data_IF_616957086326
#
_entry.id   IF_616957086326
#
_cell.length_a   1.000
_cell.length_b   1.000
_cell.length_c   1.000
_cell.angle_alpha   90.00
_cell.angle_beta   90.00
_cell.angle_gamma   90.00
#
_symmetry.space_group_name_H-M   'P 1'
#
loop_
_entity.id
_entity.type
_entity.pdbx_description
1 polymer ?
#
# COMPACT_ATOMS: atom_id res chain seq x y z
N UNK A 1 -51.47 18.72 -21.11
CA UNK A 1 -50.47 17.85 -20.81
C UNK A 1 -49.00 18.01 -20.21
N UNK A 2 -49.55 17.87 -18.59
CA UNK A 2 -48.62 18.17 -17.84
C UNK A 2 -47.32 16.91 -17.75
N UNK A 3 -45.80 17.84 -17.66
CA UNK A 3 -44.52 16.43 -18.03
C UNK A 3 -44.84 16.28 -16.41
N UNK A 4 -45.32 15.03 -16.34
CA UNK A 4 -45.09 14.07 -15.02
C UNK A 4 -43.69 13.98 -14.49
N UNK A 5 -43.25 15.20 -13.61
CA UNK A 5 -42.45 15.14 -12.94
C UNK A 5 -41.45 13.98 -11.94
N UNK A 6 -42.53 13.00 -11.90
CA UNK A 6 -42.70 12.10 -10.82
C UNK A 6 -41.53 10.87 -10.82
N UNK A 7 -40.62 11.07 -11.75
CA UNK A 7 -40.03 10.29 -11.79
C UNK A 7 -38.57 10.57 -11.48
N UNK A 8 -38.98 10.99 -9.79
CA UNK A 8 -38.02 11.32 -8.81
C UNK A 8 -36.85 10.10 -8.71
N UNK A 9 -35.68 10.90 -9.16
CA UNK A 9 -34.58 10.11 -8.95
C UNK A 9 -34.20 9.05 -7.91
N UNK A 10 -34.42 7.31 -8.63
CA UNK A 10 -33.93 6.67 -7.43
C UNK A 10 -32.30 6.80 -7.37
N UNK A 11 -32.39 7.63 -6.40
CA UNK A 11 -30.93 7.91 -6.00
C UNK A 11 -30.56 6.16 -5.51
N UNK A 12 -29.38 6.13 -6.12
CA UNK A 12 -29.20 4.59 -5.82
C UNK A 12 -28.49 5.25 -4.10
N UNK A 13 -28.94 4.21 -3.44
CA UNK A 13 -28.08 4.30 -1.85
C UNK A 13 -26.93 3.93 -1.76
N UNK A 14 -26.03 4.38 -2.76
CA UNK A 14 -24.27 4.53 -3.00
C UNK A 14 -23.68 4.88 -1.18
N UNK A 15 -23.22 3.46 -0.77
CA UNK A 15 -23.14 2.95 0.65
C UNK A 15 -21.55 3.45 0.53
N UNK A 16 -20.52 3.92 -0.36
CA UNK A 16 -19.46 4.10 -0.02
C UNK A 16 -18.92 5.12 -1.38
N UNK A 17 -18.59 6.29 -0.93
CA UNK A 17 -17.88 7.18 -1.84
C UNK A 17 -16.52 6.73 -3.13
N UNK A 18 -16.18 5.95 -2.74
CA UNK A 18 -14.97 5.16 -2.55
C UNK A 18 -14.60 3.88 -2.41
N UNK A 19 -14.15 2.94 -3.35
CA UNK A 19 -14.02 2.15 -3.10
C UNK A 19 -12.30 1.70 -3.95
N UNK A 20 -11.12 0.99 -3.32
CA UNK A 20 -10.00 0.60 -3.77
C UNK A 20 -9.57 -0.71 -3.43
N UNK A 21 -8.86 -1.33 -4.18
CA UNK A 21 -8.12 -2.84 -4.59
C UNK A 21 -6.65 -2.41 -4.77
N UNK A 22 -6.22 -3.36 -3.72
CA UNK A 22 -4.53 -3.47 -3.39
C UNK A 22 -4.59 -4.63 -2.74
N UNK A 23 -3.13 -4.96 -2.53
CA UNK A 23 -2.90 -5.73 -2.04
C UNK A 23 -2.35 -5.58 -0.67
N UNK A 24 -3.08 -6.73 0.51
CA UNK A 24 -3.06 -6.35 1.84
C UNK A 24 -0.99 -6.73 2.01
N UNK A 25 -0.93 -5.02 2.53
CA UNK A 25 0.45 -5.31 2.73
C UNK A 25 0.33 -4.92 4.50
N UNK A 26 1.61 -5.43 4.81
CA UNK A 26 2.14 -4.73 6.34
C UNK A 26 3.53 -4.31 5.88
N UNK A 27 3.90 -3.22 6.46
CA UNK A 27 5.19 -2.43 5.98
C UNK A 27 6.50 -2.74 7.08
N UNK A 28 7.53 -3.00 6.94
CA UNK A 28 8.68 -3.32 7.38
C UNK A 28 9.41 -1.95 7.62
N UNK A 29 9.27 -0.89 8.07
CA UNK A 29 10.17 0.27 8.19
C UNK A 29 11.75 0.06 8.92
N UNK A 30 12.40 0.38 7.78
CA UNK A 30 13.97 0.62 8.49
C UNK A 30 14.78 1.69 8.16
N UNK A 31 15.58 1.81 9.38
CA UNK A 31 16.60 3.52 9.18
C UNK A 31 18.29 2.35 8.82
N UNK A 32 18.55 3.14 7.64
CA UNK A 32 19.59 2.42 7.43
C UNK A 32 20.37 3.46 6.36
N UNK A 33 21.79 3.45 6.63
CA UNK A 33 22.29 4.40 5.74
C UNK A 33 22.94 3.90 4.50
N UNK A 34 23.07 4.74 3.07
CA UNK A 34 23.24 4.20 1.94
C UNK A 34 24.19 2.85 1.88
N UNK A 35 25.21 2.77 2.33
CA UNK A 35 26.39 1.97 2.38
C UNK A 35 25.70 0.69 3.20
N UNK A 36 25.03 0.34 3.72
CA UNK A 36 23.77 -0.48 4.21
C UNK A 36 23.03 -1.10 3.16
N UNK A 37 22.31 -0.15 2.90
CA UNK A 37 21.44 -0.79 1.02
C UNK A 37 22.16 -1.26 0.48
N UNK A 38 23.09 -0.70 -0.13
CA UNK A 38 24.30 -1.05 -1.19
C UNK A 38 24.74 -2.58 -0.99
N UNK A 39 25.11 -3.16 0.02
CA UNK A 39 25.36 -4.47 1.15
C UNK A 39 24.43 -5.14 0.61
N UNK A 40 22.97 -4.79 0.31
CA UNK A 40 22.09 -5.14 0.38
C UNK A 40 21.19 -6.11 -1.19
N UNK A 41 22.22 -4.58 -2.03
CA UNK A 41 22.29 -4.93 -3.20
C UNK A 41 20.79 -4.18 -3.66
N UNK A 42 20.21 -3.07 -3.00
CA UNK A 42 19.22 -2.26 -2.91
C UNK A 42 19.67 -1.02 -3.56
N UNK A 43 18.70 -0.47 -4.43
CA UNK A 43 18.93 0.93 -5.18
C UNK A 43 18.24 2.01 -4.44
N UNK A 44 18.59 2.84 -4.17
CA UNK A 44 17.63 4.13 -3.39
C UNK A 44 16.96 4.48 -4.06
N UNK A 45 15.45 4.79 -3.50
CA UNK A 45 14.49 5.03 -4.05
C UNK A 45 13.52 4.39 -5.36
N UNK A 46 14.24 3.41 -5.52
CA UNK A 46 13.85 1.93 -6.22
C UNK A 46 12.35 1.19 -5.26
N UNK A 47 11.12 0.36 -6.66
CA UNK A 47 10.70 -0.31 -5.35
C UNK A 47 11.25 -1.66 -6.29
N UNK A 48 11.31 -3.19 -5.82
CA UNK A 48 12.17 -4.00 -6.13
C UNK A 48 10.98 -4.94 -5.58
N UNK A 49 10.35 -5.63 -7.09
CA UNK A 49 9.33 -6.64 -6.81
C UNK A 49 10.30 -7.78 -6.31
N UNK A 50 10.25 -8.63 -5.74
CA UNK A 50 11.28 -9.80 -5.49
C UNK A 50 10.36 -10.83 -5.06
N UNK A 51 10.90 -12.45 -5.28
CA UNK A 51 10.90 -13.67 -5.46
C UNK A 51 10.40 -14.27 -3.50
N UNK A 52 10.41 -15.09 -3.45
CA UNK A 52 9.85 -15.54 -1.85
C UNK A 52 11.27 -16.08 -1.13
N UNK A 53 12.61 -16.46 -1.99
CA UNK A 53 13.82 -16.85 -1.55
C UNK A 53 14.36 -15.51 -1.32
N UNK A 54 14.46 -14.32 -2.06
CA UNK A 54 14.88 -13.52 -1.90
C UNK A 54 14.07 -12.35 -0.80
N UNK A 55 13.40 -12.28 -0.54
CA UNK A 55 12.40 -12.00 0.29
C UNK A 55 13.32 -12.64 1.78
N UNK A 56 12.79 -13.86 2.22
CA UNK A 56 13.70 -14.51 2.92
C UNK A 56 14.96 -14.39 3.71
N UNK A 57 15.99 -13.81 2.34
CA UNK A 57 17.28 -13.24 2.33
C UNK A 57 17.62 -11.78 3.34
N UNK A 58 16.47 -11.42 2.65
CA UNK A 58 15.96 -9.93 3.36
C UNK A 58 15.94 -9.65 4.24
N UNK A 59 15.03 -10.40 4.82
CA UNK A 59 14.29 -10.54 6.28
C UNK A 59 15.56 -11.26 7.12
N UNK A 60 16.00 -11.89 7.01
CA UNK A 60 17.46 -12.46 7.72
C UNK A 60 18.46 -11.33 7.87
N UNK A 61 18.84 -10.69 6.73
CA UNK A 61 19.74 -9.88 7.19
C UNK A 61 19.07 -8.78 8.03
N UNK A 62 17.85 -8.07 8.03
CA UNK A 62 17.45 -7.10 8.52
C UNK A 62 17.17 -7.14 10.14
N UNK A 63 17.33 -8.49 10.56
CA UNK A 63 16.74 -8.71 11.79
C UNK A 63 17.32 -8.06 12.97
N UNK A 64 18.84 -7.95 12.44
CA UNK A 64 19.63 -6.51 13.53
C UNK A 64 19.22 -5.36 13.31
N UNK A 65 18.56 -5.06 12.54
CA UNK A 65 18.11 -3.20 12.82
C UNK A 65 16.54 -3.17 13.62
N UNK A 66 16.35 -2.31 14.11
CA UNK A 66 15.51 -1.79 14.98
C UNK A 66 13.98 -1.72 13.81
N UNK A 67 13.24 -2.65 13.54
CA UNK A 67 12.08 -2.49 12.82
C UNK A 67 10.84 -2.10 13.41
N UNK A 68 10.41 -0.66 12.58
CA UNK A 68 8.84 -0.33 13.25
C UNK A 68 7.94 -0.56 11.94
N UNK A 69 6.71 -1.41 12.48
CA UNK A 69 5.88 -2.00 11.40
C UNK A 69 4.66 -1.01 11.35
N UNK A 70 4.39 -0.90 10.10
CA UNK A 70 2.97 -0.45 9.87
C UNK A 70 2.02 -0.87 8.80
N UNK A 71 0.89 0.01 8.64
CA UNK A 71 0.26 -0.75 7.58
C UNK A 71 0.83 -0.15 6.55
N UNK A 72 0.23 -1.49 5.38
CA UNK A 72 1.28 -0.81 4.05
C UNK A 72 -0.03 -0.97 2.91
N UNK A 73 0.47 -0.88 1.67
CA UNK A 73 0.09 -1.32 0.78
C UNK A 73 -0.59 0.25 0.22
N UNK A 74 -0.46 0.51 -1.00
CA UNK A 74 -0.13 1.98 -1.70
C UNK A 74 -1.56 2.52 -2.21
N UNK A 75 -2.80 1.44 -2.38
CA UNK A 75 -3.79 1.65 -2.33
C UNK A 75 -4.76 1.86 -1.35
N UNK A 76 -4.31 1.43 -0.16
CA UNK A 76 -4.76 1.44 1.20
C UNK A 76 -4.12 2.94 1.40
N UNK A 77 -3.24 3.24 1.46
CA UNK A 77 -2.58 4.25 2.42
C UNK A 77 -3.16 5.51 1.05
N UNK A 78 -3.36 5.33 0.12
CA UNK A 78 -4.85 6.22 -0.83
C UNK A 78 -5.74 6.75 -0.52
N UNK A 79 -6.32 5.23 -0.06
CA UNK A 79 -8.27 5.14 0.54
C UNK A 79 -7.98 6.02 1.86
N UNK A 80 -6.87 6.21 2.68
CA UNK A 80 -6.91 6.21 4.05
C UNK A 80 -6.77 8.15 4.22
N UNK A 81 -5.95 8.52 3.00
CA UNK A 81 -6.01 9.66 3.23
C UNK A 81 -6.80 10.37 2.28
N UNK A 82 -7.98 9.97 1.55
CA UNK A 82 -9.39 9.92 0.66
C UNK A 82 -10.15 10.51 1.57
#
# INVERSE_FOLDING_TARGET
>A
MQRDLSQKKNIMNIKYDIFGIGSALTDLLIEMDDSELSKLNLRKGQFHLIGEEESKRLLKKIEKYGVKIAPGGSSANTLYGA
#
